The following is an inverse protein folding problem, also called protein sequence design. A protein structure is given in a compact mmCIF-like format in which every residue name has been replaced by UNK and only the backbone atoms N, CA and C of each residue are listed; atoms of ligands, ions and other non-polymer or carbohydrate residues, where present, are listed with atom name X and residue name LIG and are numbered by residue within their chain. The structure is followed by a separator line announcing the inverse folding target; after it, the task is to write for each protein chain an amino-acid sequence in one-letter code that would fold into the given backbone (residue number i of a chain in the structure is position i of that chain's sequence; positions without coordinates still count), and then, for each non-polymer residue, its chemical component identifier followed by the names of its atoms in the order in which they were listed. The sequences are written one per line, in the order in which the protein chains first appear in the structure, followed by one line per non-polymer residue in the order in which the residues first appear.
data_IF_392780680271
#
_entry.id   IF_392780680271
#
_cell.length_a   1.000
_cell.length_b   1.000
_cell.length_c   1.000
_cell.angle_alpha   90.00
_cell.angle_beta   90.00
_cell.angle_gamma   90.00
#
_symmetry.space_group_name_H-M   'P 1'
#
loop_
_entity.id
_entity.type
_entity.pdbx_description
1 polymer ?
#
# COMPACT_ATOMS: atom_id res chain seq x y z
N UNK A 1 75.74 -30.52 6.24
CA UNK A 1 75.15 -29.71 5.07
C UNK A 1 73.58 -29.75 5.84
N UNK A 2 73.24 -29.12 6.49
CA UNK A 2 71.63 -29.34 6.94
C UNK A 2 71.03 -28.10 6.48
N UNK A 3 70.17 -28.58 5.51
CA UNK A 3 68.64 -27.81 5.28
C UNK A 3 67.52 -28.05 6.09
N UNK A 4 67.33 -27.42 7.22
CA UNK A 4 65.59 -27.61 7.52
C UNK A 4 64.58 -26.34 6.87
N UNK A 5 63.29 -27.43 6.50
CA UNK A 5 62.26 -27.31 6.18
C UNK A 5 61.65 -26.89 7.10
N UNK A 6 61.44 -25.43 7.73
CA UNK A 6 60.27 -24.53 8.47
C UNK A 6 59.14 -24.55 7.55
N UNK A 7 58.26 -25.78 8.02
CA UNK A 7 56.62 -25.73 7.91
C UNK A 7 56.18 -24.56 8.56
N UNK A 8 55.71 -23.58 8.30
CA UNK A 8 54.68 -21.70 8.45
C UNK A 8 53.13 -22.92 8.24
N UNK A 9 53.00 -23.01 10.06
CA UNK A 9 51.52 -23.04 9.81
C UNK A 9 50.94 -21.62 9.79
N UNK A 10 49.98 -21.21 9.08
CA UNK A 10 49.45 -20.31 8.83
C UNK A 10 48.52 -19.94 9.54
N UNK A 11 48.22 -19.12 10.64
CA UNK A 11 47.38 -18.82 11.66
C UNK A 11 45.78 -18.04 11.60
N UNK A 12 45.45 -17.88 10.24
CA UNK A 12 44.42 -16.80 10.13
C UNK A 12 43.21 -17.80 9.49
N UNK A 13 43.06 -18.72 9.70
CA UNK A 13 41.36 -19.08 9.65
C UNK A 13 40.75 -18.43 10.86
N UNK A 14 40.40 -17.60 10.66
CA UNK A 14 39.58 -17.00 11.87
C UNK A 14 37.75 -17.76 11.71
N UNK A 15 37.27 -18.57 11.84
CA UNK A 15 36.62 -18.88 12.03
C UNK A 15 35.22 -18.01 11.91
N UNK A 16 35.05 -16.99 10.57
CA UNK A 16 33.67 -16.56 11.01
C UNK A 16 32.53 -17.11 11.81
N UNK A 17 32.18 -16.81 13.08
CA UNK A 17 30.86 -16.92 13.29
C UNK A 17 29.41 -16.68 12.45
N UNK A 18 28.85 -17.07 12.48
CA UNK A 18 27.68 -17.23 11.70
C UNK A 18 26.93 -15.99 11.90
N UNK A 19 26.88 -15.23 11.73
CA UNK A 19 26.02 -13.87 11.35
C UNK A 19 24.26 -14.28 11.36
N UNK A 20 23.91 -14.11 12.60
CA UNK A 20 22.81 -13.84 12.91
C UNK A 20 21.38 -13.46 11.36
N UNK A 21 20.63 -14.44 10.98
CA UNK A 21 20.10 -14.22 9.97
C UNK A 21 19.35 -12.16 10.11
N UNK A 22 18.76 -12.18 11.52
CA UNK A 22 18.48 -11.06 11.75
C UNK A 22 18.99 -9.44 11.30
N UNK A 23 20.75 -9.78 11.37
CA UNK A 23 21.83 -9.30 11.69
C UNK A 23 22.04 -9.04 10.00
N UNK A 24 22.14 -10.12 8.89
CA UNK A 24 22.58 -9.93 8.03
C UNK A 24 20.75 -9.25 7.13
N UNK A 25 19.55 -9.47 7.70
CA UNK A 25 18.40 -8.31 7.26
C UNK A 25 18.60 -7.22 7.75
N UNK A 26 18.79 -6.58 8.81
CA UNK A 26 19.05 -5.39 8.93
C UNK A 26 20.39 -4.68 8.14
N UNK A 27 21.24 -5.51 7.68
CA UNK A 27 22.47 -5.27 6.84
C UNK A 27 22.00 -4.66 5.60
N UNK A 28 20.88 -5.82 4.88
CA UNK A 28 20.56 -5.31 3.68
C UNK A 28 19.52 -4.21 4.13
N UNK A 29 18.86 -4.11 4.72
CA UNK A 29 18.33 -2.82 5.36
C UNK A 29 19.19 -1.07 5.16
N UNK A 30 20.10 -1.63 5.85
CA UNK A 30 21.50 -0.63 5.84
C UNK A 30 21.33 0.01 4.50
N UNK A 31 21.95 -1.31 3.72
CA UNK A 31 22.81 -0.93 2.12
C UNK A 31 21.33 -0.60 1.32
N UNK A 32 20.08 -0.62 1.52
CA UNK A 32 19.48 -0.88 0.69
C UNK A 32 18.47 0.97 0.91
N UNK A 33 18.89 1.27 1.69
CA UNK A 33 18.72 3.02 2.36
C UNK A 33 19.46 3.34 1.86
N UNK A 34 21.40 3.07 1.62
CA UNK A 34 22.46 3.59 1.07
C UNK A 34 22.14 4.05 -0.39
N UNK A 35 21.15 3.41 -1.00
CA UNK A 35 21.04 3.94 -2.62
C UNK A 35 19.64 4.68 -2.84
N UNK A 36 19.23 5.30 -1.81
CA UNK A 36 18.39 6.15 -2.21
C UNK A 36 19.00 7.41 -2.56
N UNK A 37 17.66 8.39 -3.71
CA UNK A 37 19.01 9.43 -4.22
C UNK A 37 18.92 10.39 -2.85
N UNK A 38 17.92 10.73 -1.94
CA UNK A 38 17.94 11.82 -1.08
C UNK A 38 18.46 11.30 0.04
N UNK A 39 19.54 10.29 0.49
CA UNK A 39 20.36 10.41 1.28
C UNK A 39 21.94 10.06 0.94
N UNK A 40 22.34 10.41 -0.34
CA UNK A 40 24.03 10.44 -0.79
C UNK A 40 24.95 10.36 0.59
N UNK A 41 24.33 11.02 1.88
CA UNK A 41 25.52 10.74 3.04
C UNK A 41 25.23 9.53 3.84
N UNK A 42 25.81 8.36 3.88
CA UNK A 42 25.32 7.35 4.56
C UNK A 42 25.33 7.10 6.00
N UNK A 43 25.88 8.26 6.58
CA UNK A 43 25.69 8.51 8.34
C UNK A 43 23.99 9.06 8.14
N UNK A 44 23.78 9.86 7.70
CA UNK A 44 21.97 10.36 7.79
C UNK A 44 21.45 8.98 7.40
N UNK A 45 21.76 7.61 6.33
CA UNK A 45 20.79 6.81 6.05
C UNK A 45 20.43 5.83 7.35
N UNK A 46 21.72 5.39 7.81
CA UNK A 46 21.63 4.63 8.72
C UNK A 46 21.04 5.36 10.19
N UNK A 47 20.55 6.50 10.00
CA UNK A 47 20.03 7.61 10.87
C UNK A 47 18.57 7.00 11.57
N UNK A 48 17.94 7.40 9.67
CA UNK A 48 16.73 7.60 9.33
C UNK A 48 16.15 5.82 9.56
N UNK A 49 16.61 4.54 9.16
CA UNK A 49 15.73 3.59 9.51
C UNK A 49 15.84 2.97 10.97
N UNK A 50 17.17 3.71 12.08
CA UNK A 50 17.09 3.05 13.76
C UNK A 50 15.82 4.29 13.72
N UNK A 51 15.76 5.38 13.06
CA UNK A 51 14.70 6.63 13.95
C UNK A 51 13.38 5.77 13.38
N UNK A 52 13.19 5.80 12.08
CA UNK A 52 11.69 4.62 11.79
C UNK A 52 11.35 3.65 12.82
N UNK A 53 13.00 2.55 12.86
CA UNK A 53 12.48 1.12 13.67
C UNK A 53 12.49 1.63 15.27
N UNK A 54 13.18 2.34 15.57
CA UNK A 54 12.91 2.70 16.99
C UNK A 54 11.66 3.57 17.29
N UNK A 55 10.96 4.40 16.94
CA UNK A 55 9.85 4.99 16.77
C UNK A 55 8.48 3.93 16.63
N UNK A 56 8.61 3.35 15.58
CA UNK A 56 7.94 1.64 15.46
C UNK A 56 7.46 1.30 16.61
N UNK A 57 8.73 0.47 17.32
CA UNK A 57 8.92 -0.25 18.56
C UNK A 57 8.14 0.09 19.86
N UNK A 58 7.85 1.42 19.87
CA UNK A 58 6.79 2.17 20.92
C UNK A 58 5.36 1.78 20.43
N UNK A 59 4.79 1.56 19.16
CA UNK A 59 3.46 1.21 19.14
C UNK A 59 3.07 -0.34 19.42
N UNK A 60 2.37 -0.79 19.63
CA UNK A 60 1.00 -2.16 19.94
C UNK A 60 0.78 -2.09 18.37
N UNK A 61 1.09 -3.78 18.23
CA UNK A 61 0.62 -4.06 17.13
C UNK A 61 -0.96 -4.16 16.94
N UNK A 62 -1.76 -3.79 18.05
CA UNK A 62 -3.65 -3.51 17.93
C UNK A 62 -3.16 -2.38 17.46
N UNK A 63 -2.66 -1.60 17.61
CA UNK A 63 -2.72 0.17 17.70
C UNK A 63 -2.37 0.11 16.12
N UNK A 64 -1.54 -0.17 15.77
CA UNK A 64 -1.04 -0.22 14.35
C UNK A 64 -2.17 -0.58 13.51
N UNK A 65 -2.64 -1.90 13.64
CA UNK A 65 -4.15 -2.26 13.03
C UNK A 65 -4.84 -1.24 13.02
N UNK A 66 -5.46 -0.60 14.34
CA UNK A 66 -6.23 0.36 14.22
C UNK A 66 -5.83 1.74 13.36
N UNK A 67 -4.35 1.83 13.31
CA UNK A 67 -4.29 2.93 12.07
C UNK A 67 -4.42 2.58 10.76
N UNK A 68 -4.11 1.39 10.52
CA UNK A 68 -4.59 1.28 9.09
C UNK A 68 -6.13 1.05 8.83
N UNK A 69 -6.70 0.55 9.49
CA UNK A 69 -8.42 1.04 9.51
C UNK A 69 -8.89 2.21 9.35
N UNK A 70 -8.20 2.85 10.37
CA UNK A 70 -8.32 4.23 9.97
C UNK A 70 -7.96 5.00 8.82
N UNK A 71 -6.82 4.35 8.76
CA UNK A 71 -6.24 4.55 6.91
C UNK A 71 -7.13 4.35 5.72
N UNK A 72 -7.73 3.13 5.67
CA UNK A 72 -8.38 2.96 4.85
C UNK A 72 -9.83 3.87 5.01
N UNK A 73 -10.48 4.19 5.79
CA UNK A 73 -11.60 5.05 5.97
C UNK A 73 -10.98 6.12 5.61
N UNK A 74 -10.08 7.27 6.25
CA UNK A 74 -10.11 8.43 5.43
C UNK A 74 -9.85 8.20 3.66
N UNK A 75 -8.98 7.35 3.72
CA UNK A 75 -9.29 6.96 1.90
C UNK A 75 -10.69 6.98 1.32
N UNK A 76 -11.49 5.80 2.05
CA UNK A 76 -13.00 6.06 1.04
C UNK A 76 -13.31 7.12 1.13
N UNK A 77 -13.26 8.11 2.66
CA UNK A 77 -14.31 9.38 2.48
C UNK A 77 -13.34 9.73 1.27
N UNK A 78 -12.00 10.09 1.60
CA UNK A 78 -11.72 11.23 0.31
C UNK A 78 -11.83 10.61 -1.25
N UNK A 79 -12.21 9.22 -1.64
CA UNK A 79 -12.87 9.12 -3.14
C UNK A 79 -14.50 8.98 -2.99
N UNK A 80 -15.25 9.97 -1.90
CA UNK A 80 -16.74 10.10 -2.10
C UNK A 80 -16.74 10.64 -3.58
N UNK A 81 -15.98 12.01 -3.43
CA UNK A 81 -16.11 12.87 -4.68
C UNK A 81 -16.26 12.46 -5.77
N UNK A 82 -15.23 11.29 -6.36
CA UNK A 82 -15.19 10.40 -7.47
C UNK A 82 -16.96 9.90 -7.54
N UNK A 83 -17.19 9.79 -6.82
CA UNK A 83 -18.85 9.63 -7.36
C UNK A 83 -19.82 10.44 -7.93
N UNK A 84 -19.40 11.97 -7.60
CA UNK A 84 -20.08 12.63 -8.60
C UNK A 84 -19.43 13.44 -9.83
N UNK A 85 -17.88 12.54 -10.58
CA UNK A 85 -17.84 13.35 -11.85
C UNK A 85 -18.08 13.03 -12.40
N UNK A 86 -19.15 11.83 -12.56
CA UNK A 86 -20.10 10.99 -13.44
C UNK A 86 -21.14 12.10 -14.07
N UNK A 87 -21.56 13.04 -12.47
CA UNK A 87 -22.49 13.68 -12.91
C UNK A 87 -22.69 15.34 -13.70
N UNK A 88 -21.12 15.65 -13.66
CA UNK A 88 -20.96 16.76 -14.68
C UNK A 88 -20.23 16.46 -16.11
N UNK A 89 -19.94 14.96 -16.15
CA UNK A 89 -19.74 14.58 -17.27
C UNK A 89 -20.58 14.92 -18.59
N UNK A 90 -19.76 15.74 -19.76
CA UNK A 90 -20.15 16.18 -21.10
C UNK A 90 -20.70 14.56 -21.71
N UNK A 91 -21.59 15.28 -22.17
CA UNK A 91 -22.61 13.86 -23.14
C UNK A 91 -21.44 12.76 -24.18
N UNK A 92 -20.03 13.62 -24.84
CA UNK A 92 -19.10 13.38 -25.48
C UNK A 92 -17.87 12.51 -25.10
N UNK A 93 -17.79 13.05 -23.70
CA UNK A 93 -17.13 11.84 -22.59
C UNK A 93 -17.11 11.05 -21.67
N UNK A 94 -18.41 10.97 -21.75
CA UNK A 94 -19.55 10.40 -20.69
C UNK A 94 -18.58 8.44 -20.36
N UNK A 95 -18.83 8.06 -21.48
CA UNK A 95 -18.18 7.02 -21.56
C UNK A 95 -16.77 6.52 -20.70
N UNK A 96 -15.89 7.34 -21.35
CA UNK A 96 -14.46 7.70 -20.96
C UNK A 96 -14.33 7.66 -19.64
N UNK A 97 -15.38 8.76 -19.06
CA UNK A 97 -15.25 9.27 -17.58
C UNK A 97 -16.15 8.04 -16.81
N UNK A 98 -16.80 7.85 -17.59
CA UNK A 98 -17.87 6.34 -16.34
C UNK A 98 -16.82 4.85 -16.50
N UNK A 99 -15.98 5.10 -17.48
CA UNK A 99 -15.61 3.48 -17.64
C UNK A 99 -13.99 3.76 -17.31
N UNK A 100 -13.45 4.54 -18.02
CA UNK A 100 -12.03 4.48 -17.11
C UNK A 100 -11.59 5.64 -16.28
N UNK A 101 -11.64 6.53 -16.32
CA UNK A 101 -11.72 8.14 -15.09
C UNK A 101 -11.91 7.99 -13.80
N UNK A 102 -13.13 7.79 -13.57
CA UNK A 102 -13.99 7.59 -12.13
C UNK A 102 -13.55 6.23 -11.75
N UNK A 103 -13.21 4.93 -12.15
CA UNK A 103 -12.48 3.86 -11.43
C UNK A 103 -10.99 4.29 -11.33
N UNK A 104 -10.54 5.17 -12.17
CA UNK A 104 -8.96 4.96 -11.76
C UNK A 104 -8.74 6.06 -10.36
N UNK A 105 -9.76 7.15 -10.33
CA UNK A 105 -9.95 8.28 -9.60
C UNK A 105 -10.33 7.56 -8.53
N UNK A 106 -11.14 6.60 -8.19
CA UNK A 106 -11.54 6.33 -7.11
C UNK A 106 -10.31 4.97 -6.17
N UNK A 107 -9.83 4.36 -7.29
CA UNK A 107 -9.00 3.58 -6.61
C UNK A 107 -7.37 4.42 -5.81
N UNK A 108 -7.42 5.22 -6.71
CA UNK A 108 -6.47 6.24 -5.96
C UNK A 108 -6.31 7.11 -5.06
N UNK A 109 -7.82 7.53 -4.83
CA UNK A 109 -8.24 7.93 -3.34
C UNK A 109 -8.27 7.17 -2.63
N UNK A 110 -8.77 5.92 -2.59
CA UNK A 110 -9.03 4.78 -1.38
C UNK A 110 -7.88 4.49 -1.14
N UNK A 111 -7.33 4.53 -1.88
CA UNK A 111 -5.23 4.30 -0.71
C UNK A 111 -4.72 5.27 -0.33
N UNK A 112 -5.19 6.86 -0.89
CA UNK A 112 -4.53 7.58 -0.17
C UNK A 112 -3.93 8.16 1.03
N UNK A 113 -5.19 7.38 1.68
CA UNK A 113 -4.83 7.00 3.68
C UNK A 113 -3.93 6.27 3.65
N UNK A 114 -3.49 5.40 3.19
CA UNK A 114 -1.69 3.88 3.21
C UNK A 114 -0.97 5.12 2.49
N UNK A 115 -0.98 5.81 1.35
CA UNK A 115 -0.19 6.30 0.90
C UNK A 115 0.02 7.65 1.85
N UNK A 116 -0.73 8.21 2.18
CA UNK A 116 -0.25 9.40 3.65
C UNK A 116 0.43 8.53 4.58
N UNK A 117 0.32 7.75 5.23
CA UNK A 117 1.25 6.42 5.84
C UNK A 117 2.49 6.44 5.65
N UNK A 118 2.36 6.05 4.84
CA UNK A 118 3.72 5.81 4.00
C UNK A 118 5.01 7.00 3.82
N UNK A 119 4.22 7.91 3.49
CA UNK A 119 4.97 9.48 3.36
C UNK A 119 5.42 9.78 4.43
N UNK A 120 4.60 10.02 5.28
CA UNK A 120 4.16 10.97 6.48
C UNK A 120 4.90 10.61 7.83
N UNK A 121 4.32 9.09 7.78
CA UNK A 121 4.53 8.49 9.26
C UNK A 121 5.10 6.95 8.68
N UNK A 122 6.02 6.28 8.19
CA UNK A 122 6.64 5.33 7.90
C UNK A 122 6.75 4.38 8.70
N UNK A 123 7.24 5.04 9.97
CA UNK A 123 6.87 3.97 11.57
C UNK A 123 5.68 3.79 11.69
N UNK A 124 4.72 3.86 11.18
CA UNK A 124 3.44 3.16 11.61
C UNK A 124 3.40 1.88 10.59
N UNK A 125 3.93 1.72 9.17
CA UNK A 125 3.62 0.86 8.56
C UNK A 125 4.73 -0.26 8.92
N UNK A 126 4.66 -1.14 9.65
CA UNK A 126 5.56 -2.43 9.64
C UNK A 126 5.07 -3.74 9.11
N UNK A 127 3.71 -4.04 9.05
CA UNK A 127 3.09 -4.84 8.69
C UNK A 127 2.80 -5.65 7.08
N UNK A 128 3.11 -6.17 6.77
CA UNK A 128 2.36 -6.39 5.23
C UNK A 128 0.50 -6.31 5.59
N UNK A 129 0.15 -7.08 6.55
CA UNK A 129 -1.53 -6.98 6.49
C UNK A 129 -1.91 -5.80 7.03
N UNK A 130 -1.45 -4.78 7.08
CA UNK A 130 -1.52 -3.44 7.10
C UNK A 130 -2.52 -2.88 5.98
N UNK A 131 -1.66 -2.92 4.77
CA UNK A 131 -1.99 -3.17 3.81
C UNK A 131 -3.51 -3.39 3.28
N UNK A 132 -3.40 -5.25 3.61
CA UNK A 132 -4.96 -5.36 3.32
C UNK A 132 -5.92 -5.16 4.55
N UNK A 133 -5.42 -5.05 5.54
CA UNK A 133 -6.73 -4.12 6.62
C UNK A 133 -7.33 -2.92 5.98
N UNK A 134 -6.20 -2.16 5.68
CA UNK A 134 -6.61 -0.43 5.24
C UNK A 134 -7.48 -0.72 3.72
N UNK A 135 -7.48 -1.91 2.86
CA UNK A 135 -7.71 -1.47 1.54
C UNK A 135 -9.23 -2.57 1.90
N UNK A 136 -9.41 -3.30 2.20
CA UNK A 136 -10.37 -3.87 2.64
C UNK A 136 -11.40 -3.13 3.36
N UNK A 137 -10.85 -2.49 4.68
CA UNK A 137 -11.76 -1.16 5.41
C UNK A 137 -12.02 -0.23 4.07
N UNK A 138 -11.02 0.56 3.57
CA UNK A 138 -11.45 1.14 2.61
C UNK A 138 -12.59 1.41 1.30
N UNK A 139 -12.37 -0.16 0.86
CA UNK A 139 -13.28 -1.25 -0.46
C UNK A 139 -14.75 -1.16 0.70
N UNK A 140 -14.77 -1.32 1.24
CA UNK A 140 -15.98 -1.68 1.98
C UNK A 140 -16.69 -0.42 2.35
N UNK A 141 -16.28 0.88 3.15
CA UNK A 141 -16.59 1.81 3.53
C UNK A 141 -17.01 2.70 2.25
N UNK A 142 -16.26 2.69 1.36
CA UNK A 142 -16.52 3.19 0.03
C UNK A 142 -17.67 2.99 -0.83
N UNK A 143 -17.90 1.54 -1.32
CA UNK A 143 -18.98 0.19 -1.65
C UNK A 143 -20.47 1.01 -0.57
N UNK A 144 -20.11 1.06 0.86
CA UNK A 144 -21.09 1.69 1.43
C UNK A 144 -21.79 3.27 1.10
N UNK A 145 -21.03 3.85 1.60
CA UNK A 145 -21.26 5.33 0.72
C UNK A 145 -21.59 5.28 -0.49
N UNK A 146 -21.29 4.79 -1.74
CA UNK A 146 -21.77 4.99 -2.92
C UNK A 146 -23.09 4.54 -3.20
N UNK A 147 -23.26 2.96 -2.71
CA UNK A 147 -24.42 2.53 -2.63
C UNK A 147 -25.58 3.39 -1.61
N UNK A 148 -25.25 4.08 -0.83
CA UNK A 148 -25.99 4.89 -0.18
C UNK A 148 -26.53 6.26 -1.04
N UNK A 149 -25.72 6.72 -1.94
CA UNK A 149 -25.74 7.70 -2.97
C UNK A 149 -26.83 7.56 -4.15
N UNK A 150 -25.88 6.15 -4.24
CA UNK A 150 -27.00 5.63 -5.56
C UNK A 150 -28.49 5.83 -5.29
N UNK A 151 -28.97 5.46 -4.02
CA UNK A 151 -30.44 4.83 -3.46
C UNK A 151 -30.85 6.30 -3.13
N UNK A 152 -30.22 7.41 -3.02
CA UNK A 152 -30.62 8.45 -2.32
C UNK A 152 -30.51 9.42 -3.04
N UNK A 153 -29.59 9.92 -4.10
CA UNK A 153 -29.55 10.79 -4.98
C UNK A 153 -30.14 9.98 -6.69
N UNK A 154 -28.92 9.41 -6.96
CA UNK A 154 -29.15 8.38 -8.44
C UNK A 154 -30.56 7.87 -8.99
N UNK A 155 -30.94 7.09 -7.67
CA UNK A 155 -32.18 6.02 -8.34
C UNK A 155 -33.47 6.85 -7.80
N UNK A 156 -33.06 8.10 -7.19
CA UNK A 156 -34.64 8.73 -6.36
C UNK A 156 -35.87 8.57 -6.86
N UNK A 157 -35.40 8.79 -8.22
CA UNK A 157 -36.70 9.24 -9.46
C UNK A 157 -37.07 7.93 -9.64
N UNK A 158 -36.88 6.75 -9.73
CA UNK A 158 -37.47 5.82 -9.73
C UNK A 158 -38.08 5.14 -9.41
N UNK A 159 -39.24 4.18 -9.46
CA UNK A 159 -40.52 3.74 -8.41
C UNK A 159 -39.64 3.04 -7.28
N UNK A 160 -40.00 2.65 -6.32
CA UNK A 160 -39.57 2.02 -5.24
C UNK A 160 -38.98 0.53 -5.30
N UNK A 161 -39.65 -0.04 -5.70
CA UNK A 161 -39.60 -1.69 -6.02
C UNK A 161 -38.55 -1.68 -7.48
N UNK A 162 -38.54 -0.78 -8.05
CA UNK A 162 -37.36 -0.91 -8.62
C UNK A 162 -36.01 -0.37 -8.81
N UNK A 163 -36.05 0.57 -7.73
CA UNK A 163 -34.86 0.85 -6.65
C UNK A 163 -34.40 -0.13 -6.15
N UNK A 164 -34.96 -0.50 -5.02
CA UNK A 164 -35.12 -2.38 -4.59
C UNK A 164 -33.87 -3.14 -4.87
N UNK A 165 -34.87 -3.46 -6.34
CA UNK A 165 -33.84 -4.63 -7.03
C UNK A 165 -32.48 -3.70 -7.45
N UNK A 166 -32.25 -3.08 -7.49
CA UNK A 166 -30.66 -2.11 -8.44
C UNK A 166 -30.13 -2.25 -6.91
N UNK A 167 -31.01 -1.97 -5.74
CA UNK A 167 -29.41 -1.46 -4.51
C UNK A 167 -29.21 -2.70 -4.52
N UNK A 168 -30.06 -3.88 -4.24
CA UNK A 168 -29.94 -4.84 -3.75
C UNK A 168 -28.96 -5.97 -4.74
N UNK A 169 -28.69 -5.74 -5.98
CA UNK A 169 -27.87 -6.13 -7.04
C UNK A 169 -26.41 -5.50 -6.31
N UNK A 170 -26.50 -4.20 -6.28
CA UNK A 170 -25.37 -3.63 -5.79
C UNK A 170 -24.72 -3.69 -4.49
N UNK A 171 -25.53 -4.18 -3.52
CA UNK A 171 -25.12 -4.56 -2.35
C UNK A 171 -23.98 -5.68 -1.99
N UNK A 172 -24.52 -6.42 -3.23
CA UNK A 172 -23.54 -7.97 -3.36
C UNK A 172 -22.58 -7.35 -4.62
N UNK A 173 -22.78 -7.80 -5.72
CA UNK A 173 -21.79 -7.50 -6.70
C UNK A 173 -20.58 -6.01 -6.55
N UNK A 174 -21.49 -5.08 -6.48
CA UNK A 174 -20.73 -3.62 -6.55
C UNK A 174 -19.86 -3.90 -5.38
N UNK A 175 -20.11 -4.22 -4.32
CA UNK A 175 -19.46 -4.16 -2.68
C UNK A 175 -18.38 -4.96 -3.03
N UNK A 176 -18.50 -5.92 -3.71
CA UNK A 176 -17.40 -7.08 -3.71
C UNK A 176 -16.75 -6.82 -4.57
N UNK A 177 -17.08 -6.12 -5.87
CA UNK A 177 -15.78 -5.61 -6.79
C UNK A 177 -15.25 -4.46 -6.54
N UNK A 178 -15.41 -3.10 -5.52
CA UNK A 178 -15.01 -2.29 -4.61
C UNK A 178 -14.06 -2.89 -3.51
N UNK A 179 -14.29 -4.13 -2.89
CA UNK A 179 -13.20 -4.25 -1.98
C UNK A 179 -12.37 -5.27 -3.05
N UNK A 180 -12.81 -6.14 -3.83
CA UNK A 180 -11.52 -6.99 -4.84
C UNK A 180 -10.41 -5.45 -5.48
N UNK A 181 -10.84 -4.88 -5.70
CA UNK A 181 -10.03 -4.08 -6.86
C UNK A 181 -9.10 -3.37 -5.74
N UNK A 182 -9.72 -2.75 -4.57
CA UNK A 182 -9.23 -2.07 -3.38
C UNK A 182 -8.26 -3.16 -3.21
N UNK A 183 -8.02 -3.94 -2.57
CA UNK A 183 -7.42 -5.40 -2.21
C UNK A 183 -6.07 -5.77 -3.47
N UNK A 184 -6.66 -5.83 -4.95
CA UNK A 184 -5.59 -5.42 -5.87
C UNK A 184 -4.69 -4.46 -6.11
N UNK A 185 -4.86 -3.56 -5.76
CA UNK A 185 -4.56 -1.78 -5.59
C UNK A 185 -3.42 -1.59 -4.38
N UNK A 186 -3.54 -2.33 -3.36
CA UNK A 186 -2.97 -2.57 -2.24
C UNK A 186 -2.01 -3.61 -2.05
N UNK A 187 -1.87 -4.73 -3.02
CA UNK A 187 -1.15 -5.99 -3.47
C UNK A 187 -0.12 -4.93 -4.51
N UNK A 188 -0.34 -3.78 -4.77
CA UNK A 188 0.82 -3.13 -5.40
C UNK A 188 1.17 -2.35 -4.75
N UNK A 189 1.08 -1.84 -3.93
CA UNK A 189 1.53 -0.83 -2.89
C UNK A 189 2.86 -1.53 -1.31
N UNK A 190 1.83 -2.78 -1.40
CA UNK A 190 2.97 -3.90 -0.54
C UNK A 190 3.84 -4.51 -0.94
N UNK A 191 3.74 -4.68 -2.84
CA UNK A 191 4.78 -4.67 -3.30
C UNK A 191 5.91 -4.07 -3.70
N UNK A 192 5.67 -2.72 -3.94
CA UNK A 192 6.33 -1.10 -3.91
C UNK A 192 7.40 -1.24 -2.10
N UNK A 193 6.20 -0.99 -1.33
CA UNK A 193 6.79 -1.43 -0.03
C UNK A 193 7.81 -2.25 0.54
N UNK A 194 7.91 -3.50 0.19
CA UNK A 194 8.13 -4.53 0.31
C UNK A 194 9.80 -4.73 -0.50
N UNK A 195 9.73 -3.98 -1.75
CA UNK A 195 10.77 -4.21 -2.10
C UNK A 195 11.95 -2.46 -1.54
N UNK A 196 11.48 -1.60 -1.27
CA UNK A 196 11.76 -0.74 -0.74
C UNK A 196 12.63 -1.18 0.63
N UNK A 197 11.87 -1.96 1.45
CA UNK A 197 12.59 -2.63 2.85
C UNK A 197 12.98 -3.41 2.91
N UNK A 198 12.87 -4.86 2.41
CA UNK A 198 13.46 -5.94 1.69
C UNK A 198 14.40 -6.13 0.64
N UNK A 199 14.26 -5.11 -0.31
CA UNK A 199 15.17 -5.48 -1.73
C UNK A 199 16.30 -4.57 -1.61
N UNK A 200 16.08 -3.15 -1.14
CA UNK A 200 17.34 -2.87 -1.57
C UNK A 200 17.11 -1.62 -2.35
N UNK A 201 15.96 -1.59 -2.75
CA UNK A 201 14.91 -0.82 -3.64
C UNK A 201 14.50 0.49 -3.16
N UNK A 202 14.71 1.92 -3.96
CA UNK A 202 13.91 2.92 -3.25
C UNK A 202 12.66 2.75 -3.43
N UNK A 203 11.81 3.40 -3.00
CA UNK A 203 10.36 3.26 -2.97
C UNK A 203 9.83 4.28 -4.27
N UNK A 204 9.34 3.54 -5.42
CA UNK A 204 8.97 3.68 -6.44
C UNK A 204 7.86 3.32 -6.53
N UNK A 205 6.65 4.15 -6.79
CA UNK A 205 5.07 3.77 -6.84
C UNK A 205 5.16 3.27 -8.23
N UNK A 206 5.78 3.50 -9.45
CA UNK A 206 5.85 2.65 -10.95
C UNK A 206 5.52 1.03 -10.50
N UNK A 207 6.28 0.24 -9.22
CA UNK A 207 6.00 -0.77 -9.09
C UNK A 207 4.55 -1.19 -8.50
N UNK A 208 3.80 -0.56 -7.98
CA UNK A 208 2.21 -0.61 -7.56
C UNK A 208 1.57 -0.30 -8.94
N UNK A 209 2.46 0.62 -10.15
CA UNK A 209 1.21 0.39 -11.33
C UNK A 209 0.19 0.11 -11.90
N UNK A 210 1.28 -1.38 -12.16
CA UNK A 210 0.45 -2.26 -12.95
C UNK A 210 -0.65 -2.50 -12.22
N UNK A 211 -0.59 -2.91 -10.78
CA UNK A 211 -1.97 -3.53 -9.98
C UNK A 211 -2.85 -2.30 -9.49
N UNK A 212 -2.62 -1.28 -9.85
CA UNK A 212 -3.79 -0.53 -10.34
C UNK A 212 -4.55 -0.23 -11.75
N UNK A 213 -3.47 -0.44 -12.38
CA UNK A 213 -4.30 -0.97 -13.90
C UNK A 213 -5.24 -1.75 -13.79
N UNK A 214 -4.70 -3.13 -13.59
CA UNK A 214 -5.54 -4.47 -13.57
C UNK A 214 -7.00 -3.69 -12.33
N UNK A 215 -7.31 -3.23 -10.97
CA UNK A 215 -7.73 -2.78 -10.51
C UNK A 215 -8.54 -1.62 -11.52
N UNK A 216 -8.40 -1.04 -12.00
CA UNK A 216 -9.27 -0.38 -13.12
C UNK A 216 -10.06 -0.57 -14.06
N UNK A 217 -9.40 -2.04 -14.88
CA UNK A 217 -9.82 -2.63 -15.80
C UNK A 217 -10.89 -3.85 -15.65
N UNK A 218 -10.47 -3.89 -13.82
CA UNK A 218 -11.79 -5.02 -13.42
C UNK A 218 -12.83 -4.35 -12.99
N UNK A 219 -12.45 -2.93 -11.97
CA UNK A 219 -13.64 -2.14 -11.57
C UNK A 219 -14.67 -1.93 -12.80
#
# INVERSE_FOLDING_TARGET
MNDGIRTGTDPSEETAAPVSVAGSELERLRHSIGQEPFCRDGSKRSGYLAYITERGEKYSCGFLLWVSLAAGLAGALFAVPGCFVNAGAVASFRYFTLVVFAPFLEEVLKQSGMLWLLEKRPWLVRYSEQFFLSAFSGGLVFAVLENLIYYYVYLAALPQERRLQIIAFRWVACTALHVCCTLISALGLRRAWKLQYAGGKPFEIQNALPFFVIAVAVH
#
